data_IF_297239018569
#
_entry.id   IF_297239018569
#
_cell.length_a   1.000
_cell.length_b   1.000
_cell.length_c   1.000
_cell.angle_alpha   90.00
_cell.angle_beta   90.00
_cell.angle_gamma   90.00
#
_symmetry.space_group_name_H-M   'P 1'
#
loop_
_entity.id
_entity.type
_entity.pdbx_description
1 polymer ?
#
# COMPACT_ATOMS: atom_id res chain seq x y z
N UNK A 1 4.37 -3.45 -42.11
CA UNK A 1 5.01 -2.51 -41.15
C UNK A 1 3.30 -2.82 -40.09
N UNK A 2 2.45 -2.51 -41.12
CA UNK A 2 0.88 -2.13 -40.15
C UNK A 2 0.65 -3.07 -39.20
N UNK A 3 0.61 -4.33 -39.89
CA UNK A 3 0.15 -5.84 -39.12
C UNK A 3 1.31 -6.09 -37.94
N UNK A 4 2.27 -5.94 -38.12
CA UNK A 4 3.26 -6.07 -37.35
C UNK A 4 3.60 -5.44 -36.08
N UNK A 5 3.46 -4.03 -36.37
CA UNK A 5 3.09 -3.13 -35.28
C UNK A 5 1.87 -3.26 -34.20
N UNK A 6 0.99 -3.70 -34.74
CA UNK A 6 -0.57 -4.28 -34.03
C UNK A 6 -0.59 -5.43 -33.35
N UNK A 7 0.29 -6.14 -33.80
CA UNK A 7 0.79 -7.42 -32.63
C UNK A 7 1.58 -7.35 -31.60
N UNK A 8 2.58 -6.34 -31.69
CA UNK A 8 3.49 -5.99 -30.85
C UNK A 8 3.07 -5.25 -29.42
N UNK A 9 1.47 -4.20 -30.18
CA UNK A 9 1.33 -3.72 -28.99
C UNK A 9 0.01 -4.43 -28.01
N UNK A 10 -0.14 -5.76 -28.69
CA UNK A 10 -1.27 -6.37 -28.17
C UNK A 10 -0.73 -6.96 -27.49
N UNK A 11 0.67 -7.67 -27.32
CA UNK A 11 1.44 -8.51 -26.59
C UNK A 11 1.82 -7.94 -25.49
N UNK A 12 2.09 -6.75 -25.77
CA UNK A 12 2.59 -5.79 -24.46
C UNK A 12 1.58 -5.46 -23.31
N UNK A 13 -0.01 -5.31 -24.21
CA UNK A 13 -1.38 -5.27 -22.89
C UNK A 13 -2.10 -6.79 -22.66
N UNK A 14 -1.73 -7.85 -23.35
CA UNK A 14 -1.35 -9.33 -22.30
C UNK A 14 -0.44 -9.57 -21.38
N UNK A 15 0.60 -8.95 -21.04
CA UNK A 15 1.59 -8.92 -20.27
C UNK A 15 1.84 -7.89 -19.30
N UNK A 16 0.84 -7.55 -18.98
CA UNK A 16 0.80 -6.40 -18.08
C UNK A 16 -0.38 -6.73 -17.10
N UNK A 17 -1.08 -7.63 -17.20
CA UNK A 17 -2.37 -7.98 -16.43
C UNK A 17 -1.83 -9.47 -15.53
N UNK A 18 -0.81 -9.46 -15.72
CA UNK A 18 0.08 -9.67 -14.16
C UNK A 18 0.66 -8.99 -13.15
N UNK A 19 -0.68 -8.36 -12.64
CA UNK A 19 -0.69 -7.92 -11.45
C UNK A 19 0.53 -8.77 -10.43
N UNK A 20 1.78 -8.85 -10.27
CA UNK A 20 2.34 -9.86 -9.39
C UNK A 20 1.90 -9.65 -8.14
N UNK A 21 1.03 -10.43 -7.14
CA UNK A 21 0.75 -9.94 -5.96
C UNK A 21 2.37 -9.42 -5.17
N UNK A 22 1.70 -8.16 -4.75
CA UNK A 22 3.06 -7.47 -3.75
C UNK A 22 2.85 -8.69 -2.98
N UNK A 23 3.88 -8.93 -2.44
CA UNK A 23 4.14 -10.35 -1.33
C UNK A 23 3.52 -9.38 -0.37
N UNK A 24 2.20 -10.31 0.15
CA UNK A 24 1.44 -9.22 1.31
C UNK A 24 2.35 -9.99 2.38
N UNK A 25 2.87 -8.31 2.98
CA UNK A 25 3.42 -8.63 4.38
C UNK A 25 2.40 -8.99 5.22
N UNK A 26 3.14 -10.39 6.25
CA UNK A 26 2.19 -11.23 7.14
C UNK A 26 3.08 -10.70 8.54
N UNK A 27 2.53 -10.70 9.17
CA UNK A 27 2.49 -10.42 10.95
C UNK A 27 4.06 -11.32 11.31
N UNK A 28 3.91 -12.58 10.36
CA UNK A 28 5.71 -12.99 10.65
C UNK A 28 7.07 -12.31 10.91
N UNK A 29 6.47 -11.53 9.41
CA UNK A 29 7.49 -10.73 9.16
C UNK A 29 8.21 -9.45 10.05
N UNK A 30 7.52 -9.35 11.33
CA UNK A 30 7.50 -8.75 12.16
C UNK A 30 8.06 -9.03 13.58
N UNK A 31 9.92 -8.41 13.75
CA UNK A 31 10.06 -8.92 15.17
C UNK A 31 9.56 -8.30 16.44
N UNK A 32 8.86 -7.13 16.22
CA UNK A 32 8.13 -6.61 17.23
C UNK A 32 6.87 -6.52 17.44
N UNK A 33 6.40 -7.37 16.95
CA UNK A 33 4.49 -8.13 17.32
C UNK A 33 4.39 -9.09 18.33
N UNK A 34 4.25 -8.47 19.26
CA UNK A 34 4.15 -9.95 20.53
C UNK A 34 2.89 -10.72 20.50
N UNK A 35 2.42 -11.73 20.64
CA UNK A 35 1.29 -12.60 20.95
C UNK A 35 0.79 -12.25 21.92
N UNK A 36 -0.30 -10.99 21.61
CA UNK A 36 -0.80 -10.55 22.52
C UNK A 36 -2.31 -10.23 21.94
N UNK A 37 -3.02 -9.06 22.78
CA UNK A 37 -4.42 -8.46 22.34
C UNK A 37 -4.18 -7.46 20.70
N UNK A 38 -2.61 -6.90 20.34
CA UNK A 38 -3.05 -6.28 19.17
C UNK A 38 -2.76 -7.02 17.95
N UNK A 39 -1.85 -8.35 17.89
CA UNK A 39 -1.32 -8.94 16.92
C UNK A 39 -2.68 -8.94 16.14
N UNK A 40 -3.82 -9.71 16.64
CA UNK A 40 -5.31 -9.96 15.43
C UNK A 40 -5.68 -8.32 14.69
N UNK A 41 -5.23 -7.32 14.95
CA UNK A 41 -5.78 -5.86 14.68
C UNK A 41 -4.34 -5.69 13.79
N UNK A 42 -3.28 -5.90 14.13
CA UNK A 42 -2.34 -6.04 12.86
C UNK A 42 -2.47 -6.72 11.71
N UNK A 43 -2.61 -8.13 12.72
CA UNK A 43 -2.96 -8.90 11.08
C UNK A 43 -4.18 -8.09 9.94
N UNK A 44 -5.04 -7.62 10.85
CA UNK A 44 -6.42 -7.46 10.06
C UNK A 44 -5.75 -6.46 8.87
N UNK A 45 -5.38 -5.17 9.61
CA UNK A 45 -4.96 -4.16 8.98
C UNK A 45 -3.42 -4.34 7.66
N UNK A 46 -2.72 -5.45 7.89
CA UNK A 46 -2.15 -6.40 6.68
C UNK A 46 -2.51 -6.80 5.87
N UNK A 47 -2.97 -7.70 5.81
CA UNK A 47 -5.14 -8.44 5.70
C UNK A 47 -5.54 -7.83 4.35
N UNK A 48 -5.98 -5.94 5.01
CA UNK A 48 -6.72 -5.17 3.85
C UNK A 48 -5.69 -4.12 3.29
N UNK A 49 -4.69 -4.21 3.41
CA UNK A 49 -3.52 -3.41 3.00
C UNK A 49 -3.97 -2.11 3.44
N UNK A 50 -4.27 -1.73 5.37
CA UNK A 50 -4.65 -0.63 5.43
C UNK A 50 -3.33 0.12 6.38
N UNK A 51 -2.31 -0.85 6.79
CA UNK A 51 -1.21 -0.45 7.03
C UNK A 51 0.21 -1.20 6.45
N UNK A 52 1.07 -0.65 6.77
CA UNK A 52 2.35 -1.57 6.26
C UNK A 52 3.42 -1.65 7.67
N UNK A 53 4.48 -2.08 7.95
CA UNK A 53 5.63 -1.55 8.40
C UNK A 53 6.46 -1.13 8.34
N UNK A 54 7.32 -0.61 9.07
CA UNK A 54 8.62 0.53 9.88
C UNK A 54 9.23 0.21 9.08
N UNK A 55 10.15 0.09 7.75
CA UNK A 55 11.53 -0.55 7.62
C UNK A 55 11.02 -1.64 7.12
N UNK A 56 12.02 -2.67 7.58
CA UNK A 56 11.56 -3.85 7.02
C UNK A 56 10.95 -5.17 7.68
N UNK A 57 11.47 -5.21 9.11
CA UNK A 57 11.27 -5.97 10.09
C UNK A 57 10.35 -5.68 11.17
N UNK A 58 9.79 -4.58 11.12
CA UNK A 58 9.19 -3.68 12.28
C UNK A 58 8.09 -3.15 11.91
N UNK A 59 6.96 -3.14 13.31
CA UNK A 59 5.66 -2.69 12.81
C UNK A 59 5.13 -1.11 13.67
N UNK A 60 6.21 -1.46 14.85
CA UNK A 60 6.20 -0.63 15.96
C UNK A 60 4.70 -0.25 16.60
N UNK A 61 4.27 -0.73 17.20
CA UNK A 61 2.91 -0.86 17.87
C UNK A 61 2.83 -0.09 18.89
N UNK A 62 3.31 0.31 19.61
CA UNK A 62 3.58 1.30 20.43
C UNK A 62 3.95 2.64 20.16
N UNK A 63 4.47 2.43 18.68
CA UNK A 63 4.77 4.23 18.60
C UNK A 63 3.46 5.27 18.72
N UNK A 64 3.78 6.43 18.47
CA UNK A 64 2.43 7.33 18.12
C UNK A 64 2.78 7.59 16.19
N UNK A 65 1.24 7.40 16.12
CA UNK A 65 0.83 7.36 14.86
C UNK A 65 0.69 9.37 13.99
N UNK A 66 1.21 9.39 12.78
CA UNK A 66 1.23 10.64 12.56
C UNK A 66 0.18 11.24 12.39
N UNK A 67 -0.25 12.25 11.58
CA UNK A 67 -1.77 12.87 11.18
C UNK A 67 -1.67 12.63 9.84
N UNK A 68 -0.63 12.35 8.57
CA UNK A 68 -0.08 11.67 7.68
C UNK A 68 -0.66 10.51 7.65
N UNK A 69 -0.22 9.52 8.55
CA UNK A 69 -0.04 7.82 8.58
C UNK A 69 -1.81 7.73 9.19
N UNK A 70 -2.47 8.64 9.68
CA UNK A 70 -4.04 8.22 9.71
C UNK A 70 -4.36 8.58 8.45
N UNK A 71 -4.36 9.84 7.93
CA UNK A 71 -5.34 9.98 6.30
C UNK A 71 -4.79 9.04 5.54
N UNK A 72 -3.35 8.58 5.31
CA UNK A 72 -3.16 7.08 4.23
C UNK A 72 -3.77 5.69 4.95
N UNK A 73 -4.09 5.82 5.89
CA UNK A 73 -5.20 4.68 6.43
C UNK A 73 -6.30 4.62 6.03
N UNK A 74 -7.05 6.27 5.90
CA UNK A 74 -8.20 6.07 5.59
C UNK A 74 -7.88 6.16 4.05
N UNK A 75 -7.24 6.65 3.08
CA UNK A 75 -7.47 6.75 1.89
C UNK A 75 -6.85 4.68 1.15
N UNK A 76 -6.52 4.15 2.13
CA UNK A 76 -6.48 2.65 1.56
C UNK A 76 -7.52 2.45 1.84
N UNK A 77 -7.98 2.09 2.98
CA UNK A 77 -9.51 2.07 3.23
C UNK A 77 -10.54 2.25 2.19
N UNK A 78 -10.24 3.56 1.30
CA UNK A 78 -11.20 3.81 0.45
C UNK A 78 -10.80 3.04 -1.21
N UNK A 79 -10.09 2.51 -1.18
CA UNK A 79 -9.19 1.42 -2.48
C UNK A 79 -8.30 2.83 -3.19
N UNK A 80 -7.62 3.42 -2.47
CA UNK A 80 -6.93 4.41 -3.07
C UNK A 80 -7.26 5.63 -4.23
N UNK A 81 -8.27 6.69 -3.74
CA UNK A 81 -9.09 6.80 -5.17
C UNK A 81 -8.31 7.61 -5.30
N UNK A 82 -8.25 8.33 -7.30
CA UNK A 82 -7.29 9.21 -7.30
C UNK A 82 -8.26 10.26 -6.99
N UNK A 83 -6.14 10.76 -6.94
CA UNK A 83 -6.21 12.43 -6.35
C UNK A 83 -5.98 13.55 -7.20
N UNK A 84 -5.99 12.89 -8.48
CA UNK A 84 -5.93 14.16 -9.98
C UNK A 84 -6.52 15.19 -9.82
N UNK A 85 -5.67 16.54 -10.00
CA UNK A 85 -6.27 17.61 -10.06
C UNK A 85 -6.55 18.39 -8.64
N UNK A 86 -6.48 18.00 -7.21
CA UNK A 86 -6.42 18.11 -6.04
C UNK A 86 -5.06 18.70 -5.97
N UNK A 87 -6.04 20.42 -6.09
CA UNK A 87 -4.75 21.43 -5.39
C UNK A 87 -4.63 21.46 -3.93
N UNK A 88 -3.22 20.89 -3.12
CA UNK A 88 -3.13 20.82 -2.01
C UNK A 88 -2.91 22.14 -1.43
N UNK A 89 -4.19 22.65 -0.42
CA UNK A 89 -4.28 23.77 0.02
C UNK A 89 -3.41 24.19 0.97
N UNK A 90 -2.41 23.09 1.84
CA UNK A 90 -2.05 22.92 2.84
C UNK A 90 -0.29 23.69 2.57
N UNK A 91 0.38 24.55 3.23
CA UNK A 91 1.30 24.80 2.80
C UNK A 91 2.77 24.20 3.81
N UNK A 92 2.08 23.26 4.42
CA UNK A 92 3.22 22.48 5.41
C UNK A 92 2.72 20.80 4.75
N UNK A 93 2.51 20.63 3.26
CA UNK A 93 2.29 19.10 2.72
C UNK A 93 2.73 19.74 1.15
N UNK A 94 4.54 18.85 1.36
CA UNK A 94 4.95 18.90 0.41
C UNK A 94 4.01 18.57 -1.12
N UNK A 95 4.89 19.26 -2.18
CA UNK A 95 4.54 18.69 -3.67
C UNK A 95 4.94 17.52 -4.11
#
# INVERSE_FOLDING_TARGET
MKKVVSVLLAVCLTLCAAALPASALTVTDFTDVPDNWVRPAIEYCLEKGLMKGEGEDKFNPGGTVTRAQVAQVLYNREKSPSVDGLATPFTDVGS
#
